data_IF_008764572682
#
_entry.id   IF_008764572682
#
_cell.length_a   1.000
_cell.length_b   1.000
_cell.length_c   1.000
_cell.angle_alpha   90.00
_cell.angle_beta   90.00
_cell.angle_gamma   90.00
#
_symmetry.space_group_name_H-M   'P 1'
#
loop_
_entity.id
_entity.type
_entity.pdbx_description
1 polymer ?
#
# COMPACT_ATOMS: atom_id res chain seq x y z
N UNK A 1 -15.80 4.22 20.39
CA UNK A 1 -15.85 3.68 19.42
C UNK A 1 -16.61 2.71 19.24
N UNK A 2 -17.45 2.60 18.25
CA UNK A 2 -18.20 1.26 18.12
C UNK A 2 -16.85 0.89 17.19
N UNK A 3 -17.06 -0.87 17.26
CA UNK A 3 -15.66 -1.82 16.62
C UNK A 3 -16.72 -1.95 15.08
N UNK A 4 -15.78 -1.38 14.04
CA UNK A 4 -16.41 -1.68 12.72
C UNK A 4 -17.63 -3.60 12.55
N UNK A 5 -17.34 -4.26 13.23
CA UNK A 5 -17.83 -5.57 13.85
C UNK A 5 -19.72 -5.12 14.10
N UNK A 6 -19.25 -3.70 14.70
CA UNK A 6 -21.02 -3.51 15.31
C UNK A 6 -21.39 -2.67 14.52
N UNK A 7 -20.85 -1.78 13.36
CA UNK A 7 -21.54 -1.28 12.29
C UNK A 7 -22.32 -2.06 11.40
N UNK A 8 -23.69 -1.03 11.18
CA UNK A 8 -24.57 -1.64 10.63
C UNK A 8 -23.97 -1.72 8.85
N UNK A 9 -23.22 -0.79 8.24
CA UNK A 9 -22.91 -0.87 6.96
C UNK A 9 -20.82 -0.90 7.26
N UNK A 10 -20.21 -2.08 6.59
CA UNK A 10 -18.82 -2.29 6.81
C UNK A 10 -18.57 -1.25 5.62
N UNK A 11 -19.03 -0.58 4.93
CA UNK A 11 -18.58 -0.21 3.78
C UNK A 11 -19.32 0.83 2.93
N UNK A 12 -19.17 2.23 2.69
CA UNK A 12 -19.68 3.26 2.85
C UNK A 12 -19.59 3.52 1.21
N UNK A 13 -19.41 3.91 0.09
CA UNK A 13 -19.87 3.90 -1.36
C UNK A 13 -18.82 3.33 -2.33
N UNK A 14 -19.67 2.54 -3.40
CA UNK A 14 -19.45 2.18 -4.48
C UNK A 14 -19.36 2.49 -5.82
N UNK A 15 -18.73 3.13 -6.28
CA UNK A 15 -19.30 4.10 -7.93
C UNK A 15 -18.43 3.47 -8.93
N UNK A 16 -18.99 3.47 -10.08
CA UNK A 16 -18.54 3.63 -11.58
C UNK A 16 -17.67 5.19 -11.86
N UNK A 17 -16.44 4.72 -12.38
CA UNK A 17 -15.35 6.16 -12.49
C UNK A 17 -15.12 5.93 -14.02
N UNK A 18 -15.09 7.15 -15.04
CA UNK A 18 -14.70 7.11 -16.05
C UNK A 18 -13.07 7.87 -16.18
N UNK A 19 -12.33 7.62 -15.93
CA UNK A 19 -10.58 8.06 -16.03
C UNK A 19 -10.29 8.29 -17.13
N UNK A 20 -9.75 9.47 -17.13
CA UNK A 20 -8.83 10.12 -19.07
C UNK A 20 -7.75 8.98 -18.85
N UNK A 21 -6.98 9.35 -20.00
CA UNK A 21 -5.86 8.59 -20.35
C UNK A 21 -5.03 8.72 -19.51
N UNK A 22 -4.38 10.52 -19.35
CA UNK A 22 -3.78 10.21 -18.29
C UNK A 22 -3.90 9.61 -16.74
N UNK A 23 -5.27 9.78 -16.14
CA UNK A 23 -5.24 9.43 -15.13
C UNK A 23 -5.38 7.78 -15.00
N UNK A 24 -5.54 7.09 -16.01
CA UNK A 24 -5.64 5.43 -16.50
C UNK A 24 -3.71 5.10 -16.38
N UNK A 25 -2.55 5.87 -16.38
CA UNK A 25 -1.76 6.12 -16.44
C UNK A 25 -1.12 6.20 -15.37
N UNK A 26 -1.54 6.72 -14.16
CA UNK A 26 -1.32 7.27 -13.03
C UNK A 26 -1.67 6.03 -12.35
N UNK A 27 -3.00 5.28 -12.38
CA UNK A 27 -3.46 4.12 -11.93
C UNK A 27 -2.80 3.26 -11.99
N UNK A 28 -2.15 2.70 -13.47
CA UNK A 28 -1.09 1.75 -13.82
C UNK A 28 0.09 1.89 -13.11
N UNK A 29 0.24 2.91 -13.28
CA UNK A 29 2.17 3.02 -12.16
C UNK A 29 1.55 3.24 -10.86
N UNK A 30 0.61 3.47 -10.27
CA UNK A 30 0.56 3.39 -8.88
C UNK A 30 0.73 1.87 -8.62
N UNK A 31 -0.47 1.02 -9.08
CA UNK A 31 -0.79 -0.25 -9.77
C UNK A 31 0.65 -1.23 -9.35
N UNK A 32 1.61 -0.95 -10.11
CA UNK A 32 2.87 -1.39 -10.89
C UNK A 32 4.04 -1.11 -10.01
N UNK A 33 3.87 0.13 -8.96
CA UNK A 33 4.68 0.43 -7.96
C UNK A 33 4.21 -0.21 -6.56
N UNK A 34 2.56 -0.27 -6.12
CA UNK A 34 2.30 -0.88 -4.65
C UNK A 34 2.66 -2.62 -4.98
N UNK A 35 2.50 -3.05 -6.25
CA UNK A 35 2.77 -4.54 -6.78
C UNK A 35 4.35 -4.73 -6.20
N UNK A 36 5.53 -4.44 -6.76
CA UNK A 36 6.65 -4.16 -6.48
C UNK A 36 7.24 -3.79 -5.06
N UNK A 37 6.48 -3.17 -4.87
CA UNK A 37 6.62 -2.82 -3.32
C UNK A 37 6.47 -4.04 -2.33
N UNK A 38 5.19 -4.56 -2.74
CA UNK A 38 4.76 -5.71 -1.66
C UNK A 38 5.76 -7.15 -2.00
N UNK A 39 5.94 -7.33 -3.20
CA UNK A 39 7.00 -8.38 -3.35
C UNK A 39 8.26 -8.17 -3.20
N UNK A 40 9.04 -7.12 -3.33
CA UNK A 40 10.15 -6.53 -2.81
C UNK A 40 9.86 -6.91 -0.74
N UNK A 41 8.75 -6.75 -0.46
CA UNK A 41 9.36 -7.23 0.91
C UNK A 41 8.78 -8.69 1.26
N UNK A 42 7.96 -9.26 0.22
CA UNK A 42 8.40 -10.97 0.66
C UNK A 42 9.76 -11.09 0.29
N UNK A 43 10.12 -11.02 -0.31
CA UNK A 43 11.57 -11.30 -1.22
C UNK A 43 12.32 -10.93 0.23
N UNK A 44 12.82 -9.98 0.47
CA UNK A 44 13.50 -9.47 1.89
C UNK A 44 13.08 -10.64 3.18
N UNK A 45 11.80 -10.60 3.43
CA UNK A 45 11.38 -11.85 4.38
C UNK A 45 11.86 -13.20 4.21
N UNK A 46 11.58 -13.90 2.88
CA UNK A 46 12.16 -14.86 2.64
C UNK A 46 13.46 -14.84 2.90
N UNK A 47 14.63 -14.18 2.72
CA UNK A 47 16.01 -13.80 3.10
C UNK A 47 16.13 -14.27 4.12
N UNK A 48 15.15 -12.91 4.92
CA UNK A 48 15.47 -12.71 6.59
C UNK A 48 15.39 -14.06 7.18
N UNK A 49 14.47 -14.83 6.59
CA UNK A 49 14.18 -16.35 6.98
C UNK A 49 15.24 -17.48 6.92
N UNK A 50 15.71 -16.88 6.16
CA UNK A 50 17.11 -17.56 5.73
C UNK A 50 17.97 -17.75 6.30
N UNK A 51 18.44 -16.07 6.14
CA UNK A 51 19.43 -15.91 7.05
C UNK A 51 19.32 -16.28 8.96
N UNK A 52 17.94 -16.18 9.08
CA UNK A 52 17.35 -16.39 10.28
C UNK A 52 18.23 -17.85 11.03
N UNK A 53 18.29 -19.00 9.70
CA UNK A 53 18.36 -20.69 10.25
C UNK A 53 19.85 -20.38 10.08
N UNK A 54 20.61 -19.43 10.26
CA UNK A 54 22.52 -19.54 10.37
C UNK A 54 22.18 -19.29 11.81
N UNK A 55 22.46 -20.59 12.68
CA UNK A 55 22.87 -20.79 14.19
C UNK A 55 24.48 -19.64 14.57
N UNK A 56 24.97 -19.30 14.07
CA UNK A 56 25.90 -18.98 14.00
C UNK A 56 26.53 -17.35 13.59
N UNK A 57 26.89 -16.15 15.28
CA UNK A 57 26.61 -15.14 14.70
C UNK A 57 27.87 -14.96 13.86
N UNK A 58 27.99 -14.85 12.54
CA UNK A 58 28.63 -14.38 11.32
C UNK A 58 28.38 -13.09 10.87
N UNK A 59 29.39 -12.38 11.62
CA UNK A 59 29.08 -10.71 11.32
C UNK A 59 28.68 -10.31 10.03
N UNK A 60 29.13 -11.14 8.76
CA UNK A 60 28.23 -10.33 7.64
C UNK A 60 26.57 -11.05 7.18
N UNK A 61 26.77 -11.79 7.95
CA UNK A 61 25.12 -12.40 8.28
C UNK A 61 24.61 -11.41 8.70
N UNK A 62 24.87 -10.68 10.03
CA UNK A 62 24.44 -9.68 11.11
C UNK A 62 24.04 -8.62 10.62
N UNK A 63 24.92 -8.09 9.45
CA UNK A 63 25.50 -6.59 9.03
C UNK A 63 24.28 -6.52 7.35
N UNK A 64 24.07 -8.22 6.90
CA UNK A 64 22.87 -8.33 6.02
C UNK A 64 21.52 -8.12 6.55
N UNK A 65 21.33 -8.75 7.16
CA UNK A 65 20.09 -8.85 8.05
C UNK A 65 19.69 -6.96 8.76
N UNK A 66 20.81 -6.84 9.51
CA UNK A 66 20.33 -4.74 9.60
C UNK A 66 19.86 -4.44 8.83
N UNK A 67 20.99 -4.45 7.28
CA UNK A 67 20.67 -3.71 5.90
C UNK A 67 19.09 -4.26 5.11
N UNK A 68 18.90 -5.25 5.56
CA UNK A 68 17.74 -5.98 5.39
C UNK A 68 16.51 -5.25 5.88
N UNK A 69 16.33 -4.92 7.08
CA UNK A 69 15.08 -4.41 8.05
C UNK A 69 15.35 -2.88 7.75
N UNK A 70 16.25 -2.73 7.38
CA UNK A 70 16.60 -0.50 7.05
C UNK A 70 15.55 -0.53 5.84
N UNK A 71 15.85 -1.61 5.13
CA UNK A 71 15.46 -1.67 3.68
C UNK A 71 13.88 -1.49 3.63
N UNK A 72 13.19 -2.25 4.42
CA UNK A 72 11.70 -2.59 4.44
C UNK A 72 11.07 -1.06 4.73
N UNK A 73 11.90 -0.07 5.39
CA UNK A 73 10.75 1.01 5.16
C UNK A 73 10.71 1.71 3.80
N UNK A 74 9.39 2.49 4.16
CA UNK A 74 9.04 3.29 2.21
C UNK A 74 9.79 4.08 2.10
N UNK A 75 10.40 4.88 2.77
CA UNK A 75 11.49 5.83 2.76
C UNK A 75 12.53 5.63 2.20
N UNK A 76 12.92 4.36 2.68
CA UNK A 76 14.52 3.51 2.29
C UNK A 76 14.10 2.55 0.75
N UNK A 77 13.39 2.13 0.92
CA UNK A 77 13.17 1.29 -0.24
C UNK A 77 12.64 2.34 -1.59
N UNK A 78 12.54 3.38 -1.04
CA UNK A 78 12.63 4.63 -2.28
C UNK A 78 14.16 4.79 -2.94
N UNK A 79 14.38 5.38 -1.70
CA UNK A 79 15.72 6.04 -1.62
C UNK A 79 16.73 4.53 -2.61
N UNK A 80 16.51 3.90 -2.57
CA UNK A 80 17.10 2.47 -3.27
C UNK A 80 16.56 1.92 -4.06
N UNK A 81 14.98 2.44 -5.14
CA UNK A 81 14.83 2.37 -6.18
C UNK A 81 14.02 3.38 -6.74
N UNK A 82 14.85 3.83 -7.47
CA UNK A 82 14.90 5.60 -7.89
C UNK A 82 13.37 5.59 -8.62
N UNK A 83 13.35 4.91 -9.52
CA UNK A 83 11.88 4.50 -10.14
C UNK A 83 10.88 4.93 -8.91
N UNK A 84 10.37 4.51 -7.87
CA UNK A 84 9.55 5.15 -7.16
C UNK A 84 9.40 5.99 -6.69
N UNK A 85 10.19 7.08 -6.92
CA UNK A 85 10.37 8.51 -6.58
C UNK A 85 9.28 9.32 -8.19
N UNK A 86 9.37 8.80 -8.59
CA UNK A 86 8.08 9.41 -9.70
C UNK A 86 6.99 10.42 -9.49
N UNK A 87 7.03 11.04 -9.43
CA UNK A 87 5.80 12.38 -9.18
C UNK A 87 4.40 11.76 -9.13
N UNK A 88 4.16 11.03 -10.37
CA UNK A 88 2.84 10.26 -10.62
C UNK A 88 2.71 9.26 -8.84
N UNK A 89 3.67 8.82 -8.41
CA UNK A 89 3.57 7.43 -7.33
C UNK A 89 2.94 8.39 -5.90
N UNK A 90 2.23 7.65 -5.92
CA UNK A 90 1.34 8.24 -4.11
C UNK A 90 1.91 7.59 -3.17
N UNK A 91 2.79 8.46 -2.11
CA UNK A 91 3.39 8.10 -0.94
C UNK A 91 2.62 7.49 -0.28
N UNK A 92 0.83 7.64 -0.10
CA UNK A 92 -0.16 6.98 0.42
C UNK A 92 0.30 4.89 0.26
N UNK A 93 0.20 5.25 -1.51
CA UNK A 93 0.07 3.58 -2.12
C UNK A 93 1.12 2.88 -1.52
N UNK A 94 2.73 3.37 -1.49
CA UNK A 94 3.72 2.70 -0.92
C UNK A 94 3.66 2.45 0.08
N UNK A 95 2.88 3.13 1.27
CA UNK A 95 2.84 3.06 2.72
C UNK A 95 1.99 1.94 2.59
N UNK A 96 0.55 1.97 1.96
CA UNK A 96 -0.34 0.69 1.71
C UNK A 96 -0.19 -0.37 1.61
N UNK A 97 1.24 -0.74 0.66
CA UNK A 97 1.82 -1.79 0.18
C UNK A 97 2.66 -2.60 1.48
N UNK A 98 3.12 -1.81 1.79
CA UNK A 98 3.77 -2.09 3.23
C UNK A 98 2.99 -2.56 4.62
N UNK A 99 1.22 -2.04 4.65
CA UNK A 99 0.47 -2.80 5.94
C UNK A 99 -0.21 -3.82 4.82
N UNK A 100 -0.25 -3.79 4.06
CA UNK A 100 -1.07 -4.91 3.14
C UNK A 100 -0.21 -6.59 3.34
N UNK A 101 1.37 -6.11 2.90
CA UNK A 101 2.22 -7.61 3.56
C UNK A 101 2.62 -7.47 4.81
N UNK A 102 1.97 -6.78 6.24
CA UNK A 102 2.13 -7.22 7.27
C UNK A 102 0.66 -7.65 7.85
N UNK A 103 -0.19 -7.24 7.42
CA UNK A 103 -1.74 -7.28 7.13
C UNK A 103 -1.80 -8.88 6.96
N UNK A 104 -1.22 -9.45 5.77
CA UNK A 104 -0.83 -10.73 5.10
C UNK A 104 -0.47 -11.36 6.07
N UNK A 105 0.62 -11.69 6.76
CA UNK A 105 1.57 -12.11 7.37
C UNK A 105 0.45 -12.24 9.21
N UNK A 106 -0.07 -11.06 9.60
CA UNK A 106 -1.39 -10.79 10.63
C UNK A 106 -2.04 -11.84 10.60
N UNK A 107 -2.71 -12.05 9.29
CA UNK A 107 -3.91 -12.76 8.86
C UNK A 107 -3.24 -14.33 8.91
N UNK A 108 -2.12 -14.71 8.09
CA UNK A 108 -1.50 -15.81 8.27
C UNK A 108 -1.11 -16.58 10.00
N UNK A 109 -0.76 -15.54 10.69
CA UNK A 109 -0.45 -15.93 12.30
C UNK A 109 -2.45 -15.94 13.08
N UNK A 110 -3.16 -15.24 12.70
CA UNK A 110 -4.76 -15.62 13.65
C UNK A 110 -5.63 -16.25 12.87
N UNK A 111 -5.45 -16.70 11.75
CA UNK A 111 -6.16 -17.28 10.79
C UNK A 111 -5.81 -18.82 9.93
N UNK A 112 -5.98 -19.63 10.25
CA UNK A 112 -5.59 -21.60 10.39
C UNK A 112 -5.94 -21.05 8.62
N UNK A 113 -6.26 -21.44 8.15
CA UNK A 113 -6.32 -21.28 6.62
C UNK A 113 -5.80 -20.52 5.59
N UNK A 114 -5.00 -19.36 6.79
CA UNK A 114 -4.47 -18.09 5.52
C UNK A 114 -2.95 -18.61 5.13
N UNK A 115 -2.32 -18.50 3.93
CA UNK A 115 -1.27 -19.26 4.01
C UNK A 115 0.02 -18.38 4.07
N UNK A 116 1.49 -18.29 3.89
CA UNK A 116 2.33 -17.19 3.74
C UNK A 116 1.83 -16.36 3.17
N UNK A 117 2.41 -14.80 3.02
CA UNK A 117 2.76 -14.10 1.86
C UNK A 117 3.38 -14.44 1.05
N UNK A 118 2.62 -14.58 -0.50
CA UNK A 118 2.87 -14.35 -1.54
C UNK A 118 3.53 -13.17 -2.56
N UNK A 119 3.54 -13.52 -3.43
CA UNK A 119 4.55 -12.97 -4.65
C UNK A 119 2.90 -12.66 -5.29
N UNK A 120 2.92 -10.97 -5.51
CA UNK A 120 1.86 -10.91 -6.68
C UNK A 120 1.97 -10.81 -8.17
N UNK A 121 1.44 -11.36 -9.07
CA UNK A 121 1.66 -11.40 -10.28
C UNK A 121 1.07 -10.42 -11.15
N UNK A 122 1.29 -10.05 -12.00
CA UNK A 122 1.32 -8.86 -12.85
C UNK A 122 -0.32 -8.80 -13.29
N UNK A 123 -1.56 -8.73 -13.36
CA UNK A 123 -2.66 -8.30 -14.36
C UNK A 123 -3.43 -7.69 -14.99
N UNK A 124 -3.96 -7.97 -15.76
CA UNK A 124 -4.86 -6.57 -16.83
C UNK A 124 -5.76 -5.86 -15.74
N UNK A 125 -6.18 -6.30 -14.74
CA UNK A 125 -7.00 -5.65 -13.31
C UNK A 125 -6.07 -4.38 -12.46
N UNK A 126 -5.56 -3.37 -13.21
CA UNK A 126 -4.81 -2.42 -12.21
C UNK A 126 -5.25 -1.76 -11.40
N UNK A 127 -4.77 -1.33 -10.24
CA UNK A 127 -5.58 -0.72 -8.64
C UNK A 127 -4.77 0.47 -8.22
N UNK A 128 -5.60 1.34 -7.94
CA UNK A 128 -5.11 2.23 -7.05
C UNK A 128 -5.51 2.55 -6.04
N UNK A 129 -5.09 2.50 -5.12
CA UNK A 129 -5.56 2.71 -3.29
C UNK A 129 -4.83 3.83 -2.75
N UNK A 130 -5.70 4.82 -2.15
CA UNK A 130 -5.16 5.90 -1.33
C UNK A 130 -5.84 5.81 -0.24
N UNK A 131 -5.23 6.75 0.98
CA UNK A 131 -5.96 7.28 2.15
C UNK A 131 -6.66 8.47 1.73
N UNK A 132 -8.04 8.81 2.76
CA UNK A 132 -8.53 10.14 3.30
C UNK A 132 -7.94 10.46 4.09
N UNK A 133 -7.61 11.66 4.31
CA UNK A 133 -6.40 12.70 5.31
C UNK A 133 -7.73 13.63 5.85
N UNK A 134 -7.21 14.19 7.06
CA UNK A 134 -8.38 14.96 7.25
C UNK A 134 -7.56 16.62 7.83
N UNK A 135 -6.63 16.82 6.92
CA UNK A 135 -5.33 17.73 7.83
C UNK A 135 -6.43 18.66 8.50
N UNK A 136 -5.63 19.19 9.64
CA UNK A 136 -6.57 20.66 10.90
C UNK A 136 -8.03 19.98 10.60
N UNK A 137 -8.93 18.89 10.23
CA UNK A 137 -10.22 19.01 10.47
C UNK A 137 -10.42 18.59 11.68
N UNK A 138 -11.76 18.85 12.45
CA UNK A 138 -12.57 18.78 13.68
C UNK A 138 -13.21 17.24 13.45
N UNK A 139 -13.85 17.20 12.51
CA UNK A 139 -15.06 16.37 11.86
C UNK A 139 -14.46 15.45 10.62
N UNK A 140 -14.90 14.50 10.28
CA UNK A 140 -14.48 13.61 8.85
C UNK A 140 -15.61 14.11 8.28
N UNK A 141 -15.95 14.55 7.31
CA UNK A 141 -16.88 14.83 6.68
C UNK A 141 -16.52 14.21 4.84
N UNK A 142 -17.68 13.87 4.00
CA UNK A 142 -17.87 13.76 2.81
C UNK A 142 -16.45 14.87 1.74
N UNK A 143 -16.80 16.06 2.33
CA UNK A 143 -16.41 17.27 1.48
C UNK A 143 -14.81 17.92 2.08
N UNK A 144 -14.50 17.62 2.95
CA UNK A 144 -13.41 18.18 3.86
C UNK A 144 -12.50 17.42 3.95
N UNK A 145 -12.18 15.83 3.09
CA UNK A 145 -11.15 15.13 3.20
C UNK A 145 -10.32 15.23 1.94
N UNK A 146 -9.00 15.08 1.82
CA UNK A 146 -7.91 14.92 0.84
C UNK A 146 -8.95 14.21 -0.53
N UNK A 147 -9.31 12.73 -0.33
CA UNK A 147 -10.43 12.48 -1.05
C UNK A 147 -11.91 13.09 -0.26
N UNK A 148 -12.74 14.06 -1.45
CA UNK A 148 -13.57 14.12 -1.22
C UNK A 148 -14.77 14.77 -2.61
N UNK A 149 -15.86 15.05 -2.37
CA UNK A 149 -16.92 15.17 -3.01
C UNK A 149 -16.94 16.90 -3.80
N UNK A 150 -16.47 16.89 -4.27
CA UNK A 150 -16.69 18.93 -5.33
C UNK A 150 -18.26 18.97 -5.24
N UNK A 151 -18.51 18.60 -6.13
CA UNK A 151 -20.41 18.15 -6.45
C UNK A 151 -21.05 17.36 -6.38
N UNK A 152 -21.77 16.47 -6.55
CA UNK A 152 -22.89 15.44 -6.84
C UNK A 152 -22.69 14.36 -8.00
N UNK A 153 -21.45 14.82 -9.01
CA UNK A 153 -21.26 14.21 -9.76
C UNK A 153 -19.67 13.91 -9.97
N UNK A 154 -18.86 14.55 -9.14
CA UNK A 154 -17.28 14.76 -9.23
C UNK A 154 -16.93 14.66 -7.88
N UNK A 155 -15.99 13.69 -7.82
CA UNK A 155 -14.92 13.37 -6.70
C UNK A 155 -13.49 13.43 -7.22
N UNK A 156 -12.87 14.21 -6.38
CA UNK A 156 -11.33 14.58 -6.26
C UNK A 156 -10.56 13.41 -5.26
N UNK A 157 -9.62 13.10 -5.82
CA UNK A 157 -9.02 11.83 -5.01
C UNK A 157 -7.59 12.39 -5.75
N UNK A 158 -6.33 12.14 -4.51
CA UNK A 158 -5.30 12.12 -4.71
C UNK A 158 -4.51 11.96 -6.11
N UNK A 159 -3.71 12.65 -6.47
CA UNK A 159 -3.04 12.18 -7.53
C UNK A 159 -4.04 12.15 -9.08
N UNK A 160 -5.03 12.00 -8.94
CA UNK A 160 -6.00 11.37 -9.83
C UNK A 160 -6.39 12.88 -10.29
N UNK A 161 -6.43 13.46 -9.47
CA UNK A 161 -7.97 14.90 -9.25
C UNK A 161 -8.73 14.81 -9.42
N UNK A 162 -10.04 15.41 -10.45
CA UNK A 162 -11.19 15.14 -10.32
C UNK A 162 -11.83 13.89 -11.50
N UNK A 163 -12.44 13.33 -10.78
CA UNK A 163 -13.13 12.22 -11.59
C UNK A 163 -14.56 12.47 -11.94
N UNK A 164 -15.22 11.88 -12.76
CA UNK A 164 -16.83 11.73 -13.11
C UNK A 164 -16.92 10.57 -13.54
#
# INVERSE_FOLDING_TARGET
>A
MKSMAQLEYHYGLKVRIYPSDYQKQIIKVNSDASRFIYNEMVSIGKELWQLSRVKLPIDTVQDRIQQLKFRQNAKQMSNHFQFLEDKRIDSLAKANAIQNYYKAWNAFRKVHKTGVPKFHRKSYAWRYQTNCQYPKQKAARLDNGTVCFEDRKHIVVPKLGRLR
#
